data_IF_006562593199
#
_entry.id   IF_006562593199
#
_cell.length_a   1.000
_cell.length_b   1.000
_cell.length_c   1.000
_cell.angle_alpha   90.00
_cell.angle_beta   90.00
_cell.angle_gamma   90.00
#
_symmetry.space_group_name_H-M   'P 1'
#
loop_
_entity.id
_entity.type
_entity.pdbx_description
1 polymer ?
#
# COMPACT_ATOMS: atom_id res chain seq x y z
N UNK A 1 1.12 36.41 3.29
CA UNK A 1 1.50 35.22 2.84
C UNK A 1 2.77 35.78 1.77
N UNK A 2 4.18 35.88 2.23
CA UNK A 2 5.16 36.40 1.27
C UNK A 2 5.59 34.82 -0.03
N UNK A 3 5.71 35.23 -1.58
CA UNK A 3 6.19 34.22 -2.09
C UNK A 3 7.12 33.39 -1.71
N UNK A 4 8.30 33.53 -0.84
CA UNK A 4 9.26 33.05 -0.47
C UNK A 4 8.50 31.56 0.37
N UNK A 5 7.94 32.22 1.05
CA UNK A 5 7.08 30.89 1.88
C UNK A 5 6.57 29.38 1.12
N UNK A 6 5.60 30.44 0.32
CA UNK A 6 4.96 29.50 -0.94
C UNK A 6 5.78 28.98 -1.24
N UNK A 7 7.11 28.74 -2.01
CA UNK A 7 8.19 28.31 -2.28
C UNK A 7 8.93 26.95 -1.83
N UNK A 8 9.00 28.01 -0.66
CA UNK A 8 9.79 26.77 0.15
C UNK A 8 8.94 25.46 0.45
N UNK A 9 7.57 26.07 0.81
CA UNK A 9 6.59 24.56 1.06
C UNK A 9 6.47 23.66 -0.13
N UNK A 10 6.05 24.69 -1.24
CA UNK A 10 6.36 23.39 -2.42
C UNK A 10 7.12 22.47 -3.18
N UNK A 11 8.58 23.46 -2.33
CA UNK A 11 9.51 22.43 -2.64
C UNK A 11 10.21 20.95 -1.77
N UNK A 12 9.67 21.36 -0.37
CA UNK A 12 9.25 20.43 1.11
C UNK A 12 8.81 19.41 0.17
N UNK A 13 7.15 19.85 0.11
CA UNK A 13 6.41 18.49 -0.06
C UNK A 13 6.85 17.51 -1.67
N UNK A 14 7.42 18.31 -2.64
CA UNK A 14 8.41 17.84 -3.82
C UNK A 14 9.02 16.57 -3.81
N UNK A 15 9.98 17.38 -1.91
CA UNK A 15 11.43 16.11 -2.17
C UNK A 15 10.81 14.82 -0.98
N UNK A 16 10.17 15.04 -0.37
CA UNK A 16 9.30 14.24 0.42
C UNK A 16 8.72 13.19 0.10
N UNK A 17 8.68 13.34 -1.20
CA UNK A 17 8.20 12.72 -1.97
C UNK A 17 6.41 12.03 -1.71
N UNK A 18 5.32 12.92 -2.09
CA UNK A 18 3.67 12.32 -1.48
C UNK A 18 3.95 11.02 -2.23
N UNK A 19 4.13 10.03 -1.25
CA UNK A 19 3.64 8.65 -1.20
C UNK A 19 2.16 8.61 -1.75
N UNK A 20 2.07 8.88 -3.36
CA UNK A 20 0.80 8.98 -4.25
C UNK A 20 0.52 7.55 -4.05
N UNK A 21 -1.13 6.99 -3.27
CA UNK A 21 -1.26 6.27 -2.44
C UNK A 21 -1.40 4.92 -3.74
N UNK A 22 -0.58 4.49 -3.64
CA UNK A 22 -0.06 3.28 -4.75
C UNK A 22 -1.50 2.88 -5.33
N UNK A 23 -1.95 3.24 -6.55
CA UNK A 23 -2.76 3.10 -7.19
C UNK A 23 -2.75 1.36 -7.60
N UNK A 24 -3.57 0.44 -6.35
CA UNK A 24 -3.40 -0.57 -6.62
C UNK A 24 -4.49 -1.06 -7.47
N UNK A 25 -3.99 -2.07 -8.51
CA UNK A 25 -5.69 -2.72 -9.45
C UNK A 25 -6.52 -2.97 -8.51
N UNK A 26 -7.79 -2.75 -8.82
CA UNK A 26 -9.11 -3.40 -8.30
C UNK A 26 -8.93 -4.97 -7.81
N UNK A 27 -8.04 -5.56 -8.61
CA UNK A 27 -7.39 -6.81 -8.72
C UNK A 27 -6.70 -7.18 -7.35
N UNK A 28 -5.42 -6.41 -7.76
CA UNK A 28 -4.56 -6.32 -6.77
C UNK A 28 -5.29 -5.95 -5.07
N UNK A 29 -5.78 -5.26 -4.72
CA UNK A 29 -6.43 -4.66 -3.34
C UNK A 29 -7.44 -5.83 -3.19
N UNK A 30 -8.40 -6.21 -3.93
CA UNK A 30 -9.38 -7.70 -3.71
C UNK A 30 -8.19 -8.69 -3.40
N UNK A 31 -7.24 -9.31 -4.14
CA UNK A 31 -6.80 -10.24 -3.95
C UNK A 31 -5.66 -10.25 -2.03
N UNK A 32 -5.36 -8.96 -1.76
CA UNK A 32 -4.76 -8.67 -0.91
C UNK A 32 -5.78 -8.61 0.45
N UNK A 33 -7.01 -7.94 -0.03
CA UNK A 33 -8.22 -8.17 1.45
C UNK A 33 -8.91 -9.45 1.54
N UNK A 34 -8.54 -10.51 0.39
CA UNK A 34 -8.71 -12.08 0.68
C UNK A 34 -7.94 -12.85 1.42
N UNK A 35 -6.53 -12.40 1.87
CA UNK A 35 -5.49 -13.53 1.70
C UNK A 35 -5.21 -12.81 2.95
N UNK A 36 -5.12 -10.78 3.67
CA UNK A 36 -5.03 -10.63 4.31
C UNK A 36 -5.25 -11.21 5.82
N UNK A 37 -4.28 -11.53 6.62
CA UNK A 37 -4.58 -11.78 8.57
C UNK A 37 -4.47 -10.20 8.97
N UNK A 38 -5.52 -10.14 10.08
CA UNK A 38 -5.97 -8.96 11.11
C UNK A 38 -4.63 -9.15 12.16
N UNK A 39 -4.02 -8.13 12.15
CA UNK A 39 -3.50 -7.76 13.75
C UNK A 39 -3.95 -7.29 14.54
N UNK A 40 -4.33 -8.47 15.68
CA UNK A 40 -5.47 -7.85 17.09
C UNK A 40 -4.52 -6.72 17.43
N UNK A 41 -3.85 -6.62 17.57
CA UNK A 41 -2.85 -5.26 18.44
C UNK A 41 -3.40 -3.61 17.42
N UNK A 42 -2.91 -3.84 16.26
CA UNK A 42 -3.10 -2.99 15.96
C UNK A 42 -4.25 -2.44 14.65
N UNK A 43 -5.19 -3.63 14.49
CA UNK A 43 -5.91 -4.10 13.73
C UNK A 43 -6.13 -3.81 12.33
N UNK A 44 -4.86 -3.18 12.15
CA UNK A 44 -4.30 -3.40 10.30
C UNK A 44 -4.47 -4.36 9.58
N UNK A 45 -4.57 -5.17 8.30
CA UNK A 45 -4.90 -5.92 8.09
C UNK A 45 -3.13 -6.24 7.19
N UNK A 46 -2.49 -7.42 7.78
CA UNK A 46 -1.04 -8.01 6.98
C UNK A 46 -1.46 -8.51 6.25
N UNK A 47 -0.37 -8.88 5.56
CA UNK A 47 0.18 -10.53 4.58
C UNK A 47 1.60 -10.63 5.26
N UNK A 48 1.83 -11.54 5.55
CA UNK A 48 2.50 -12.48 5.79
C UNK A 48 3.08 -13.21 4.74
N UNK A 49 4.74 -13.59 4.40
CA UNK A 49 5.31 -14.61 3.66
C UNK A 49 4.43 -15.67 2.88
N UNK A 50 3.34 -16.50 4.19
CA UNK A 50 2.76 -17.62 3.50
C UNK A 50 1.67 -17.25 3.30
N UNK A 51 0.84 -15.84 3.38
CA UNK A 51 -0.08 -15.59 3.10
C UNK A 51 0.16 -14.91 1.33
N UNK A 52 1.18 -14.05 1.52
CA UNK A 52 1.58 -13.69 0.14
C UNK A 52 1.53 -15.00 -0.50
N UNK A 53 2.57 -15.72 -0.39
CA UNK A 53 2.44 -16.86 -1.30
C UNK A 53 1.11 -17.67 -1.57
N UNK A 54 -0.02 -17.68 -1.04
CA UNK A 54 -1.03 -18.38 -1.01
C UNK A 54 -1.54 -17.24 -2.30
N UNK A 55 -1.48 -16.03 -2.04
CA UNK A 55 -2.08 -14.29 -2.75
C UNK A 55 -1.72 -14.91 -4.38
N UNK A 56 -0.35 -15.03 -4.32
CA UNK A 56 0.02 -15.63 -5.88
C UNK A 56 -0.10 -17.05 -6.49
N UNK A 57 0.08 -17.61 -5.46
CA UNK A 57 0.28 -18.93 -5.99
C UNK A 57 -0.30 -19.87 -5.61
N UNK A 58 -2.00 -19.55 -5.33
CA UNK A 58 -2.72 -20.39 -4.90
C UNK A 58 -2.66 -21.91 -5.31
N UNK A 59 -3.50 -22.97 -4.37
CA UNK A 59 -2.82 -24.57 -4.54
C UNK A 59 -4.08 -24.74 -5.98
N UNK A 60 -5.06 -23.99 -6.40
CA UNK A 60 -5.79 -24.75 -7.05
C UNK A 60 -5.73 -24.24 -8.40
N UNK A 61 -4.57 -23.16 -8.54
CA UNK A 61 -4.35 -22.67 -10.14
C UNK A 61 -3.13 -23.28 -10.59
N UNK A 62 -3.45 -23.63 -11.87
CA UNK A 62 -2.63 -24.49 -12.71
C UNK A 62 -1.68 -23.59 -13.22
N UNK A 63 -0.01 -23.01 -12.80
CA UNK A 63 0.99 -21.63 -12.90
C UNK A 63 1.57 -22.19 -14.39
#
# INVERSE_FOLDING_TARGET
MSKAAAVKEAVKESLLGAEEPVQLSAQTKARFIANATKDEATGELFMGPDEFTKAVAPEDEDF
#
